data_IF_440711170142
#
_entry.id   IF_440711170142
#
_cell.length_a   1.000
_cell.length_b   1.000
_cell.length_c   1.000
_cell.angle_alpha   90.00
_cell.angle_beta   90.00
_cell.angle_gamma   90.00
#
_symmetry.space_group_name_H-M   'P 1'
#
loop_
_entity.id
_entity.type
_entity.pdbx_description
1 polymer ?
#
# COMPACT_ATOMS: atom_id res chain seq x y z
N UNK A 1 38.51 -2.10 8.44
CA UNK A 1 36.50 -2.07 8.37
C UNK A 1 36.28 -3.13 9.44
N UNK A 2 35.55 -2.22 10.81
CA UNK A 2 35.29 -3.28 11.55
C UNK A 2 33.39 -3.59 11.14
N UNK A 3 33.23 -4.41 10.86
CA UNK A 3 32.02 -4.78 11.44
C UNK A 3 31.07 -4.58 12.18
N UNK A 4 30.38 -3.45 12.72
CA UNK A 4 29.37 -2.75 13.60
C UNK A 4 28.64 -4.12 13.86
N UNK A 5 28.22 -4.50 15.49
CA UNK A 5 27.47 -5.57 15.41
C UNK A 5 25.68 -5.51 14.71
N UNK A 6 25.61 -6.38 14.52
CA UNK A 6 24.03 -6.41 13.99
C UNK A 6 22.92 -6.02 14.64
N UNK A 7 22.70 -5.97 15.49
CA UNK A 7 21.81 -5.09 16.64
C UNK A 7 21.87 -3.64 16.47
N UNK A 8 23.03 -2.73 16.28
CA UNK A 8 23.15 -1.18 16.24
C UNK A 8 22.50 -1.50 14.78
N UNK A 9 22.71 -1.97 13.63
CA UNK A 9 22.79 -1.75 12.48
C UNK A 9 20.91 -1.26 12.09
N UNK A 10 20.12 -1.28 13.21
CA UNK A 10 18.71 -1.21 13.01
C UNK A 10 18.09 -0.71 14.58
N UNK A 11 19.00 0.18 15.18
CA UNK A 11 17.77 1.40 15.92
C UNK A 11 17.69 2.09 15.25
N UNK A 12 18.45 2.70 14.07
CA UNK A 12 18.26 3.87 13.43
C UNK A 12 16.75 4.30 12.50
N UNK A 13 16.23 3.19 12.50
CA UNK A 13 15.06 3.02 11.73
C UNK A 13 13.91 2.85 12.09
N UNK A 14 14.18 3.28 13.52
CA UNK A 14 12.32 3.46 14.69
C UNK A 14 11.60 4.91 13.94
N UNK A 15 12.51 5.41 13.71
CA UNK A 15 11.13 6.96 13.26
C UNK A 15 10.62 6.95 11.64
N UNK A 16 11.61 5.82 10.63
CA UNK A 16 11.05 5.54 9.96
C UNK A 16 10.05 4.39 10.12
N UNK A 17 9.97 3.58 10.96
CA UNK A 17 8.97 2.87 11.19
C UNK A 17 7.94 3.48 12.14
N UNK A 18 7.99 4.04 12.74
CA UNK A 18 6.73 5.28 13.46
C UNK A 18 5.91 5.80 12.11
N UNK A 19 6.94 6.66 11.38
CA UNK A 19 6.21 7.51 10.59
C UNK A 19 5.50 6.65 9.26
N UNK A 20 6.38 5.01 9.26
CA UNK A 20 4.88 4.28 8.24
C UNK A 20 4.02 3.45 8.94
N UNK A 21 4.05 3.80 10.18
CA UNK A 21 2.52 3.12 11.44
C UNK A 21 1.37 4.30 11.06
N UNK A 22 2.21 5.34 10.89
CA UNK A 22 1.46 6.90 11.31
C UNK A 22 0.88 6.84 9.45
N UNK A 23 1.45 6.63 8.52
CA UNK A 23 1.08 6.57 7.33
C UNK A 23 0.08 5.80 7.12
N UNK A 24 -0.02 4.11 7.77
CA UNK A 24 -0.72 2.78 7.83
C UNK A 24 -2.21 3.41 8.49
N UNK A 25 -2.18 4.10 9.05
CA UNK A 25 -3.46 4.50 10.41
C UNK A 25 -4.25 5.67 9.84
N UNK A 26 -3.28 6.74 8.73
CA UNK A 26 -3.99 7.48 8.60
C UNK A 26 -4.30 7.20 6.63
N UNK A 27 -4.28 6.24 6.14
CA UNK A 27 -4.61 5.94 4.71
C UNK A 27 -6.08 5.63 4.65
N UNK A 28 -6.84 4.87 5.57
CA UNK A 28 -8.01 4.43 5.95
C UNK A 28 -9.20 6.43 6.15
N UNK A 29 -8.12 7.11 6.92
CA UNK A 29 -9.12 8.26 7.02
C UNK A 29 -9.59 9.39 6.18
N UNK A 30 -8.92 9.68 4.93
CA UNK A 30 -9.19 10.90 4.15
C UNK A 30 -10.37 10.23 2.95
N UNK A 31 -11.38 9.83 3.13
CA UNK A 31 -12.28 9.18 2.07
C UNK A 31 -11.83 7.71 1.53
N UNK A 32 -10.78 6.81 2.60
CA UNK A 32 -10.04 5.94 1.77
C UNK A 32 -8.75 6.06 0.92
N UNK A 33 -8.36 7.86 0.96
CA UNK A 33 -7.18 7.61 -0.39
C UNK A 33 -7.77 7.70 -1.51
N UNK A 34 -9.37 7.26 -1.49
CA UNK A 34 -9.49 7.50 -2.87
C UNK A 34 -9.88 8.87 -3.92
N UNK A 35 -9.99 10.00 -3.46
CA UNK A 35 -9.63 10.84 -3.71
C UNK A 35 -8.11 11.69 -4.60
N UNK A 36 -8.11 12.36 -5.36
CA UNK A 36 -6.87 12.97 -6.27
C UNK A 36 -5.77 13.30 -4.91
N UNK A 37 -6.21 14.51 -4.05
CA UNK A 37 -5.35 14.74 -3.11
C UNK A 37 -4.82 14.29 -2.18
N UNK A 38 -5.66 13.01 -1.87
CA UNK A 38 -5.33 11.99 -0.82
C UNK A 38 -4.64 11.04 -1.16
N UNK A 39 -4.77 10.30 -2.21
CA UNK A 39 -3.20 9.24 -2.76
C UNK A 39 -2.14 10.51 -3.49
N UNK A 40 -2.50 11.34 -3.96
CA UNK A 40 -1.11 12.14 -3.94
C UNK A 40 -0.49 12.53 -2.60
N UNK A 41 -1.02 13.00 -1.36
CA UNK A 41 -0.46 13.01 -0.17
C UNK A 41 0.27 11.57 0.15
N UNK A 42 -0.19 10.35 0.20
CA UNK A 42 0.34 9.08 0.10
C UNK A 42 1.29 8.50 -1.19
N UNK A 43 1.09 9.21 -2.38
CA UNK A 43 2.25 9.08 -3.10
C UNK A 43 3.54 9.82 -2.46
N UNK A 44 3.42 11.29 -1.85
CA UNK A 44 4.39 11.91 -1.55
C UNK A 44 4.85 11.18 -0.20
N UNK A 45 4.12 10.66 0.85
CA UNK A 45 4.63 10.35 2.07
C UNK A 45 5.54 8.75 1.85
N UNK A 46 4.83 8.11 1.05
CA UNK A 46 5.68 6.66 0.54
C UNK A 46 7.18 7.18 -0.10
N UNK A 47 6.76 8.14 -0.89
CA UNK A 47 8.48 8.40 -1.58
C UNK A 47 9.36 9.03 -0.77
N UNK A 48 9.28 9.71 -0.07
CA UNK A 48 9.83 10.37 1.69
C UNK A 48 10.08 9.70 2.30
N UNK A 49 9.13 8.52 2.84
CA UNK A 49 9.71 7.54 3.47
C UNK A 49 10.72 6.36 2.92
N UNK A 50 10.75 5.78 1.45
CA UNK A 50 11.47 5.49 0.86
C UNK A 50 12.77 6.04 0.60
N UNK A 51 13.03 7.72 0.37
CA UNK A 51 14.47 8.24 0.48
C UNK A 51 14.99 8.11 1.62
N UNK A 52 14.46 8.24 2.81
CA UNK A 52 14.77 8.11 4.28
C UNK A 52 15.25 6.95 4.13
N UNK A 53 14.57 5.69 3.85
CA UNK A 53 15.29 4.18 3.47
C UNK A 53 16.44 4.07 3.24
N UNK A 54 16.58 4.62 1.48
CA UNK A 54 17.72 4.48 1.11
C UNK A 54 18.81 5.28 1.71
N UNK A 55 18.39 6.77 2.23
CA UNK A 55 19.97 7.14 2.97
C UNK A 55 20.08 6.25 4.22
N UNK A 56 19.30 6.03 4.61
CA UNK A 56 19.85 4.94 5.80
C UNK A 56 20.65 3.37 5.33
N UNK A 57 20.49 3.09 4.14
CA UNK A 57 20.90 2.29 3.58
C UNK A 57 22.74 2.47 3.10
N UNK A 58 22.48 3.43 2.31
CA UNK A 58 23.74 4.34 1.58
C UNK A 58 24.52 4.33 2.86
N UNK A 59 24.10 4.90 4.26
CA UNK A 59 24.98 4.65 5.39
C UNK A 59 25.34 4.02 6.21
N UNK A 60 25.04 2.73 5.40
CA UNK A 60 25.15 1.53 6.17
C UNK A 60 24.41 1.56 7.66
N UNK A 61 23.67 1.96 7.95
CA UNK A 61 22.67 1.79 8.91
C UNK A 61 21.74 1.01 9.14
N UNK A 62 21.16 0.46 7.42
CA UNK A 62 20.16 -0.74 7.76
C UNK A 62 20.41 -1.33 6.62
N UNK A 63 20.10 -2.46 6.48
CA UNK A 63 20.47 -3.72 5.60
C UNK A 63 19.08 -4.49 4.55
N UNK A 64 19.29 -4.82 3.72
CA UNK A 64 18.11 -5.90 3.12
C UNK A 64 17.73 -7.07 4.11
N UNK A 65 16.81 -7.05 4.58
CA UNK A 65 15.95 -8.40 5.42
C UNK A 65 16.05 -9.30 4.77
N UNK A 66 16.14 -10.42 5.39
CA UNK A 66 16.28 -11.52 4.86
C UNK A 66 15.04 -11.91 4.12
N UNK A 67 13.82 -11.09 4.93
CA UNK A 67 12.21 -11.42 4.31
C UNK A 67 12.09 -10.68 3.11
N UNK A 68 12.69 -9.44 2.79
CA UNK A 68 12.70 -9.20 1.57
C UNK A 68 13.29 -9.75 0.22
N UNK A 69 14.43 -10.43 0.78
CA UNK A 69 15.53 -11.57 -0.17
C UNK A 69 14.37 -12.69 -0.32
N UNK A 70 13.55 -13.61 0.19
CA UNK A 70 12.79 -14.37 0.18
C UNK A 70 11.54 -14.03 -0.64
N UNK A 71 10.88 -12.91 -0.37
CA UNK A 71 10.21 -11.96 -1.06
C UNK A 71 10.23 -11.90 -2.70
N UNK A 72 11.44 -12.34 -3.07
CA UNK A 72 11.77 -11.79 -4.47
C UNK A 72 10.69 -12.48 -5.40
N UNK A 73 9.93 -13.52 -5.44
CA UNK A 73 8.75 -13.94 -6.75
C UNK A 73 7.68 -12.31 -6.61
N UNK A 74 7.25 -12.04 -5.22
CA UNK A 74 6.60 -11.08 -5.38
C UNK A 74 7.05 -9.69 -5.89
N UNK A 75 8.17 -9.50 -5.30
CA UNK A 75 9.15 -7.99 -6.03
C UNK A 75 9.21 -8.19 -7.85
N UNK A 76 9.59 -9.62 -7.93
CA UNK A 76 9.78 -10.06 -9.70
C UNK A 76 8.51 -9.32 -10.50
N UNK A 77 7.10 -9.78 -9.81
CA UNK A 77 5.93 -9.67 -10.32
C UNK A 77 5.57 -7.58 -10.33
N UNK A 78 5.82 -7.38 -9.46
CA UNK A 78 5.35 -6.18 -9.01
C UNK A 78 6.47 -5.15 -9.87
N UNK A 79 7.62 -5.81 -10.04
CA UNK A 79 8.85 -5.24 -10.81
C UNK A 79 8.63 -5.41 -12.32
N UNK A 80 8.08 -6.51 -12.72
CA UNK A 80 7.48 -6.87 -14.32
C UNK A 80 5.95 -6.01 -14.25
N UNK A 81 5.20 -5.79 -13.27
CA UNK A 81 3.75 -4.99 -13.84
C UNK A 81 3.96 -3.58 -13.88
N UNK A 82 4.98 -2.67 -13.22
CA UNK A 82 5.77 -1.55 -13.45
C UNK A 82 6.46 -1.27 -14.37
N UNK A 83 7.10 -2.24 -15.22
CA UNK A 83 7.61 -2.40 -16.33
C UNK A 83 6.44 -2.19 -17.17
N UNK A 84 5.62 -3.13 -17.35
CA UNK A 84 4.40 -3.09 -18.49
C UNK A 84 3.90 -2.04 -18.06
N UNK A 85 3.69 -1.15 -16.99
CA UNK A 85 2.97 0.36 -17.53
C UNK A 85 3.76 1.34 -18.03
N UNK A 86 5.04 0.99 -17.57
CA UNK A 86 6.93 2.06 -18.40
C UNK A 86 5.86 1.70 -19.73
N UNK A 87 5.86 0.35 -20.06
CA UNK A 87 5.64 0.21 -22.06
C UNK A 87 4.52 1.00 -22.39
N UNK A 88 3.99 1.64 -21.55
CA UNK A 88 2.11 2.24 -21.91
C UNK A 88 2.64 3.94 -21.82
N UNK A 89 3.76 4.06 -21.25
CA UNK A 89 4.38 5.52 -20.98
C UNK A 89 5.47 5.91 -21.67
N UNK A 90 5.81 5.47 -22.17
CA UNK A 90 7.17 5.76 -23.28
C UNK A 90 6.42 6.00 -24.25
N UNK A 91 6.67 6.98 -25.14
CA UNK A 91 6.76 6.90 -26.54
C UNK A 91 7.79 6.66 -27.31
N UNK A 92 7.17 5.66 -28.44
CA UNK A 92 7.39 4.90 -29.12
C UNK A 92 7.33 5.08 -30.80
N UNK A 93 8.51 4.68 -32.00
CA UNK A 93 8.30 5.05 -33.24
C UNK A 93 6.56 4.58 -33.43
N UNK A 94 5.63 4.98 -34.27
CA UNK A 94 4.86 4.69 -34.69
C UNK A 94 4.09 4.01 -35.26
N UNK A 95 5.57 3.24 -35.99
CA UNK A 95 5.02 1.77 -36.74
C UNK A 95 5.22 0.97 -35.69
N UNK A 96 5.69 1.04 -34.36
CA UNK A 96 5.55 0.36 -33.36
C UNK A 96 4.16 -0.31 -32.47
N UNK A 97 3.81 1.07 -32.42
CA UNK A 97 2.02 1.17 -32.30
C UNK A 97 1.45 1.13 -32.93
N UNK A 98 1.15 1.15 -34.16
CA UNK A 98 0.58 0.43 -35.09
C UNK A 98 0.44 -1.53 -35.05
N UNK A 99 1.63 -1.67 -35.00
CA UNK A 99 1.77 -3.48 -34.47
C UNK A 99 1.14 -3.78 -33.59
N UNK A 100 1.35 -3.08 -31.82
CA UNK A 100 1.02 -3.33 -31.02
C UNK A 100 -0.43 -3.16 -30.89
N UNK A 101 -0.65 -1.98 -31.19
CA UNK A 101 -2.70 -1.61 -31.26
C UNK A 101 -2.64 -0.56 -31.93
N UNK A 102 -3.40 -1.76 -33.36
CA UNK A 102 -3.53 -0.37 -34.74
C UNK A 102 -4.96 0.91 -34.37
N UNK A 103 -5.61 0.05 -32.84
CA UNK A 103 -6.93 1.17 -32.45
C UNK A 103 -6.32 2.48 -32.16
N UNK A 104 -5.14 2.41 -30.83
CA UNK A 104 -4.30 3.40 -30.62
C UNK A 104 -3.95 4.13 -31.90
N UNK A 105 -2.95 3.55 -32.37
CA UNK A 105 -2.51 4.40 -33.52
C UNK A 105 -3.54 5.13 -34.46
N UNK A 106 -4.86 4.56 -34.37
CA UNK A 106 -5.96 5.49 -35.53
C UNK A 106 -5.85 6.44 -34.68
N UNK A 107 -6.44 6.32 -33.54
CA UNK A 107 -7.06 7.77 -32.49
C UNK A 107 -5.78 8.53 -32.57
N UNK A 108 -3.98 8.16 -32.48
CA UNK A 108 -3.58 9.07 -31.90
C UNK A 108 -3.13 9.79 -33.71
N UNK A 109 -3.26 8.97 -34.37
CA UNK A 109 -3.34 10.13 -35.66
C UNK A 109 -4.56 10.52 -36.12
N UNK A 110 -5.58 10.41 -35.66
CA UNK A 110 -6.60 11.43 -35.67
C UNK A 110 -7.02 12.66 -35.19
N UNK A 111 -5.70 13.11 -33.68
CA UNK A 111 -5.30 14.23 -33.23
C UNK A 111 -4.50 15.09 -33.64
N UNK A 112 -3.69 14.57 -34.68
CA UNK A 112 -2.81 14.91 -35.99
C UNK A 112 -3.25 16.08 -36.60
N UNK A 113 -3.14 17.31 -36.64
CA UNK A 113 -4.05 18.04 -37.88
C UNK A 113 -3.64 17.94 -39.75
N UNK A 114 -1.72 17.39 -39.08
CA UNK A 114 -0.99 17.31 -40.40
C UNK A 114 -0.17 15.83 -40.16
N UNK A 115 -0.71 15.15 -41.09
CA UNK A 115 -0.16 13.55 -41.36
C UNK A 115 0.35 13.18 -40.04
N UNK A 116 0.61 11.54 -40.05
CA UNK A 116 0.93 10.69 -38.48
C UNK A 116 2.10 10.71 -37.64
N UNK A 117 1.96 10.68 -36.64
CA UNK A 117 2.83 11.20 -35.71
C UNK A 117 4.31 10.28 -36.05
N UNK A 118 5.71 11.01 -35.66
CA UNK A 118 6.49 9.62 -35.57
C UNK A 118 6.56 8.78 -33.91
N UNK A 119 6.40 9.40 -33.46
CA UNK A 119 5.88 9.17 -31.97
C UNK A 119 4.62 9.51 -31.24
N UNK A 120 4.38 8.18 -30.65
CA UNK A 120 2.85 7.82 -30.44
C UNK A 120 3.26 6.60 -28.53
N UNK A 121 2.54 6.84 -27.96
CA UNK A 121 2.07 6.18 -26.76
C UNK A 121 1.42 5.15 -27.13
N UNK A 122 1.44 3.48 -26.63
CA UNK A 122 0.55 2.81 -26.40
C UNK A 122 -0.97 3.29 -25.81
N UNK A 123 -0.71 4.19 -24.52
CA UNK A 123 -1.85 4.89 -23.89
C UNK A 123 -2.49 5.99 -24.34
N UNK A 124 -3.70 5.89 -24.65
CA UNK A 124 -5.03 7.09 -24.81
C UNK A 124 -5.20 8.06 -24.08
N UNK A 125 -5.00 7.95 -22.90
CA UNK A 125 -4.82 9.26 -22.00
C UNK A 125 -3.57 9.13 -21.01
N UNK A 126 -2.50 9.23 -21.17
CA UNK A 126 -1.46 9.55 -20.55
C UNK A 126 -1.62 9.79 -19.55
N UNK A 127 -2.50 10.81 -18.91
CA UNK A 127 -2.14 11.52 -18.03
C UNK A 127 -2.88 10.57 -17.19
N UNK A 128 -4.14 10.11 -16.86
CA UNK A 128 -4.71 8.72 -16.08
C UNK A 128 -3.44 7.48 -16.26
N UNK A 129 -2.71 7.18 -17.16
CA UNK A 129 -1.78 6.20 -16.87
C UNK A 129 -0.50 6.24 -16.34
N UNK A 130 -0.15 7.83 -16.41
CA UNK A 130 0.68 8.02 -15.37
C UNK A 130 0.21 8.39 -13.52
N UNK A 131 -0.63 8.52 -13.71
CA UNK A 131 -1.48 8.59 -12.24
C UNK A 131 -1.48 7.08 -11.66
N UNK A 132 -2.15 6.06 -12.75
CA UNK A 132 -1.77 4.54 -12.16
C UNK A 132 -0.95 4.17 -12.06
N UNK A 133 0.54 4.35 -12.85
CA UNK A 133 1.67 4.25 -12.35
C UNK A 133 2.20 4.16 -11.32
N UNK A 134 1.84 5.81 -11.02
CA UNK A 134 2.51 6.68 -9.63
C UNK A 134 1.53 5.63 -8.44
N UNK A 135 0.48 5.31 -8.52
CA UNK A 135 -0.39 5.02 -7.28
C UNK A 135 0.20 3.11 -7.22
N UNK A 136 0.71 2.97 -8.68
CA UNK A 136 1.59 0.89 -8.31
C UNK A 136 2.77 1.17 -7.85
N UNK A 137 3.40 2.25 -8.47
CA UNK A 137 4.26 2.65 -7.80
C UNK A 137 4.79 2.62 -6.52
N UNK A 138 4.32 3.42 -5.81
CA UNK A 138 3.79 3.99 -4.41
C UNK A 138 3.33 2.20 -3.66
N UNK A 139 2.38 1.53 -4.37
CA UNK A 139 1.97 0.52 -3.59
C UNK A 139 2.94 -0.76 -3.04
N UNK A 140 3.88 -1.16 -4.74
CA UNK A 140 5.31 -1.46 -4.23
C UNK A 140 6.04 -1.27 -3.78
N UNK A 141 6.32 0.28 -3.71
CA UNK A 141 7.58 0.92 -2.35
C UNK A 141 7.31 0.20 -0.97
N UNK A 142 5.63 0.95 -0.69
CA UNK A 142 5.23 0.26 0.27
C UNK A 142 5.38 -0.80 1.24
N UNK A 143 4.58 -1.82 -0.30
CA UNK A 143 5.21 -2.77 -0.03
C UNK A 143 6.60 -3.51 0.49
N UNK A 144 7.48 -3.03 -0.42
CA UNK A 144 9.18 -2.97 -0.28
C UNK A 144 9.17 -2.87 1.21
N UNK A 145 9.23 -1.74 1.48
CA UNK A 145 8.72 -1.03 3.50
C UNK A 145 8.36 -2.06 4.13
N UNK A 146 7.81 -2.73 3.70
CA UNK A 146 7.04 -3.19 5.17
C UNK A 146 7.24 -4.61 5.20
N UNK A 147 8.05 -4.90 4.24
CA UNK A 147 9.04 -6.22 4.01
C UNK A 147 10.46 -5.78 4.83
N UNK A 148 11.17 -4.48 4.94
CA UNK A 148 11.90 -4.07 5.60
C UNK A 148 11.80 -3.89 7.22
N UNK A 149 10.95 -3.63 7.02
CA UNK A 149 10.34 -2.66 8.72
C UNK A 149 10.03 -3.26 9.33
N UNK A 150 9.35 -4.45 9.00
CA UNK A 150 8.21 -5.50 10.13
C UNK A 150 8.95 -6.88 10.01
N UNK A 151 10.32 -6.64 10.83
CA UNK A 151 11.18 -7.88 11.37
C UNK A 151 10.80 -8.09 11.93
N UNK A 152 10.31 -8.32 13.52
CA UNK A 152 10.21 -8.84 14.57
C UNK A 152 8.98 -8.47 14.94
N UNK A 153 8.41 -10.03 16.06
CA UNK A 153 7.04 -9.85 16.61
C UNK A 153 6.52 -8.45 17.03
N UNK A 154 7.35 -7.96 17.68
CA UNK A 154 6.91 -6.92 18.52
C UNK A 154 6.25 -5.31 17.70
N UNK A 155 7.41 -5.16 16.23
CA UNK A 155 6.62 -4.74 15.19
C UNK A 155 5.71 -5.33 14.49
N UNK A 156 5.07 -6.74 14.39
CA UNK A 156 4.40 -7.31 13.59
C UNK A 156 3.22 -7.33 14.97
N UNK A 157 3.28 -6.93 15.84
CA UNK A 157 1.82 -6.56 17.20
C UNK A 157 1.75 -4.77 16.81
N UNK A 158 2.58 -4.62 16.41
CA UNK A 158 2.19 -2.85 16.54
C UNK A 158 1.67 -2.95 15.71
N UNK A 159 1.88 -3.00 13.99
CA UNK A 159 1.34 -2.90 12.94
C UNK A 159 -0.39 -3.31 13.13
N UNK A 160 -0.02 -4.70 13.47
CA UNK A 160 -1.63 -5.24 13.84
C UNK A 160 -2.22 -4.16 14.62
N UNK A 161 -2.03 -3.71 16.37
CA UNK A 161 -2.92 -3.33 17.20
C UNK A 161 -3.04 -1.43 16.63
N UNK A 162 -2.40 -1.50 15.32
CA UNK A 162 -2.44 -0.01 14.54
C UNK A 162 -3.69 -0.10 13.53
N UNK A 163 -3.85 -0.96 12.81
CA UNK A 163 -4.81 -1.58 12.16
C UNK A 163 -6.21 -1.85 12.72
N UNK A 164 -6.15 -2.84 13.75
CA UNK A 164 -7.65 -2.64 14.75
C UNK A 164 -7.69 -1.80 15.49
N UNK A 165 -6.84 -0.82 15.63
CA UNK A 165 -7.23 0.53 16.32
C UNK A 165 -8.01 1.43 15.36
N UNK A 166 -7.13 1.16 14.50
CA UNK A 166 -8.37 2.35 13.22
C UNK A 166 -9.38 1.76 12.59
N UNK A 167 -9.42 0.45 12.82
CA UNK A 167 -10.91 -0.54 12.02
C UNK A 167 -12.14 -0.12 13.23
N UNK A 168 -11.51 -0.09 14.24
CA UNK A 168 -12.16 0.02 15.89
C UNK A 168 -12.32 1.54 15.57
N UNK A 169 -11.85 2.77 15.41
CA UNK A 169 -12.05 4.16 15.17
C UNK A 169 -13.53 4.40 13.85
N UNK A 170 -12.59 3.56 12.77
CA UNK A 170 -13.80 3.78 11.76
C UNK A 170 -15.33 2.91 12.27
N UNK A 171 -15.60 1.83 12.59
CA UNK A 171 -16.75 1.06 13.41
C UNK A 171 -17.26 2.01 14.28
N UNK A 172 -16.50 2.52 15.11
CA UNK A 172 -17.31 3.40 15.82
C UNK A 172 -17.83 4.63 15.28
N UNK A 173 -16.73 5.64 14.51
CA UNK A 173 -17.47 6.84 14.34
C UNK A 173 -17.96 6.59 13.26
N UNK A 174 -18.25 5.33 12.15
CA UNK A 174 -19.11 5.30 11.22
C UNK A 174 -21.10 4.99 11.76
N UNK A 175 -20.66 4.24 12.99
CA UNK A 175 -21.71 4.06 13.41
C UNK A 175 -22.87 5.38 14.10
N UNK A 176 -21.66 6.08 15.04
CA UNK A 176 -22.25 7.43 15.41
C UNK A 176 -22.69 8.01 14.33
N UNK A 177 -22.07 8.61 13.46
CA UNK A 177 -22.49 9.56 12.07
C UNK A 177 -23.73 8.96 11.65
N UNK A 178 -23.91 7.86 11.81
CA UNK A 178 -25.47 6.95 10.99
C UNK A 178 -26.55 7.64 12.06
N UNK A 179 -26.41 6.80 13.82
CA UNK A 179 -27.04 6.98 14.10
C UNK A 179 -27.62 8.48 14.61
N UNK A 180 -26.58 9.62 14.92
CA UNK A 180 -26.93 10.98 14.94
C UNK A 180 -27.73 11.44 13.61
N UNK A 181 -27.24 11.17 12.48
CA UNK A 181 -27.94 11.86 11.42
C UNK A 181 -27.20 12.74 11.00
N UNK A 182 -25.74 13.04 11.31
CA UNK A 182 -25.47 13.80 10.87
C UNK A 182 -24.33 13.77 9.25
N UNK A 183 -24.56 12.32 9.29
CA UNK A 183 -23.82 12.40 7.87
C UNK A 183 -22.93 12.69 6.98
N UNK A 184 -21.56 13.15 8.01
CA UNK A 184 -20.30 13.30 7.52
C UNK A 184 -19.36 11.76 7.44
N UNK A 185 -18.74 12.13 6.47
CA UNK A 185 -17.33 11.48 6.19
C UNK A 185 -16.01 11.90 6.26
N UNK A 186 -15.41 12.10 5.89
CA UNK A 186 -13.67 13.21 6.60
C UNK A 186 -14.44 14.20 6.27
N UNK A 187 -15.18 15.06 7.15
CA UNK A 187 -15.33 16.69 7.64
C UNK A 187 -16.31 16.55 6.02
N UNK A 188 -16.52 16.09 5.02
CA UNK A 188 -17.18 16.43 4.34
C UNK A 188 -18.38 15.59 4.25
N UNK A 189 -19.67 16.18 3.80
CA UNK A 189 -21.12 15.63 4.01
C UNK A 189 -21.58 14.55 3.08
N UNK A 190 -21.47 13.29 3.62
CA UNK A 190 -21.95 12.42 3.01
C UNK A 190 -23.17 12.58 1.26
N UNK A 191 -22.42 12.38 0.51
CA UNK A 191 -23.14 12.43 -0.92
C UNK A 191 -23.53 11.08 -1.32
N UNK A 192 -23.06 9.60 -0.77
CA UNK A 192 -23.86 8.36 -1.23
C UNK A 192 -23.56 7.50 0.34
N UNK A 193 -24.95 6.62 0.03
CA UNK A 193 -24.84 5.15 0.82
C UNK A 193 -25.15 6.14 2.51
N UNK A 194 -26.54 7.17 2.30
CA UNK A 194 -26.87 7.98 3.87
C UNK A 194 -27.82 7.19 3.91
N UNK A 195 -27.76 6.88 5.49
CA UNK A 195 -28.19 6.15 6.30
C UNK A 195 -27.52 4.74 6.43
N UNK A 196 -26.47 4.44 6.23
CA UNK A 196 -25.23 3.63 6.51
C UNK A 196 -24.31 3.85 7.09
N UNK A 197 -23.80 3.10 8.25
CA UNK A 197 -22.24 3.30 8.70
C UNK A 197 -21.39 2.82 7.75
N UNK A 198 -20.57 3.77 6.97
CA UNK A 198 -19.28 3.99 6.23
C UNK A 198 -18.43 4.58 6.57
N UNK A 199 -17.81 4.76 7.95
CA UNK A 199 -17.61 5.76 8.62
C UNK A 199 -16.26 6.88 7.70
N UNK A 200 -15.75 7.11 7.70
CA UNK A 200 -14.51 8.12 6.61
C UNK A 200 -14.91 7.46 5.42
N UNK A 201 -14.79 6.16 5.00
CA UNK A 201 -14.98 5.35 3.78
C UNK A 201 -16.36 6.33 2.61
N UNK A 202 -15.81 6.43 1.62
CA UNK A 202 -17.20 6.84 0.52
C UNK A 202 -18.20 5.03 0.30
N UNK A 203 -17.55 4.19 0.12
CA UNK A 203 -18.10 3.33 -0.24
C UNK A 203 -18.46 2.24 1.50
N UNK A 204 -19.59 1.60 1.33
CA UNK A 204 -19.81 0.93 2.45
C UNK A 204 -18.94 -0.48 2.58
N UNK A 205 -19.00 -1.15 1.42
CA UNK A 205 -18.29 -2.79 0.87
C UNK A 205 -16.84 -2.53 1.39
N UNK A 206 -15.71 -1.60 0.91
CA UNK A 206 -14.43 -0.91 1.24
C UNK A 206 -14.32 -0.69 2.91
N UNK A 207 -15.02 -0.42 3.42
CA UNK A 207 -15.01 -0.25 5.24
C UNK A 207 -15.37 -1.79 5.39
N UNK A 208 -16.33 -2.17 4.78
CA UNK A 208 -16.59 -3.71 5.31
C UNK A 208 -16.06 -4.73 5.25
N UNK A 209 -14.64 -4.49 4.29
CA UNK A 209 -13.57 -5.49 4.06
C UNK A 209 -12.43 -4.75 4.86
N UNK A 210 -12.27 -3.35 5.38
CA UNK A 210 -11.30 -2.97 6.13
C UNK A 210 -11.44 -3.56 7.59
N UNK A 211 -13.11 -3.40 7.94
CA UNK A 211 -13.23 -3.94 9.35
C UNK A 211 -12.98 -5.37 9.78
N UNK A 212 -13.31 -6.50 8.29
CA UNK A 212 -13.10 -7.81 8.13
C UNK A 212 -11.86 -7.77 8.01
N UNK A 213 -10.81 -6.89 7.84
CA UNK A 213 -9.07 -7.67 7.47
C UNK A 213 -8.29 -7.64 8.90
N UNK A 214 -8.83 -6.56 9.65
CA UNK A 214 -8.39 -5.80 10.88
C UNK A 214 -9.47 -6.90 12.03
N UNK A 215 -10.13 -7.09 11.88
CA UNK A 215 -10.84 -8.25 12.93
C UNK A 215 -10.06 -9.47 12.70
N UNK A 216 -9.85 -9.84 11.49
CA UNK A 216 -9.17 -11.42 11.24
C UNK A 216 -7.38 -10.80 11.57
N UNK A 217 -6.75 -9.87 11.76
CA UNK A 217 -5.89 -9.59 12.37
C UNK A 217 -5.65 -9.62 13.49
N UNK A 218 -6.57 -8.70 14.46
CA UNK A 218 -6.76 -8.88 15.61
C UNK A 218 -7.34 -10.73 16.42
N UNK A 219 -8.14 -11.36 15.75
CA UNK A 219 -8.67 -12.51 16.25
C UNK A 219 -7.27 -13.33 15.96
N UNK A 220 -5.77 -12.73 14.87
CA UNK A 220 -4.50 -13.69 14.95
C UNK A 220 -4.02 -13.54 15.71
N UNK A 221 -3.83 -11.93 16.23
CA UNK A 221 -2.77 -11.51 17.72
C UNK A 221 -2.90 -12.38 18.88
N UNK A 222 -4.67 -12.63 19.24
CA UNK A 222 -4.95 -12.94 20.17
C UNK A 222 -4.29 -14.39 20.02
N UNK A 223 -5.00 -15.32 19.18
CA UNK A 223 -4.36 -16.76 19.37
C UNK A 223 -2.72 -16.52 19.23
N UNK A 224 -2.17 -16.32 18.41
CA UNK A 224 -0.93 -15.84 18.73
C UNK A 224 -0.20 -15.83 20.31
N UNK A 225 -0.65 -15.00 21.11
CA UNK A 225 -0.71 -14.67 22.20
C UNK A 225 -1.00 -15.93 23.30
N UNK A 226 -2.15 -16.33 22.95
CA UNK A 226 -2.52 -17.44 23.45
C UNK A 226 -1.96 -19.05 23.62
N UNK A 227 -0.99 -19.05 22.27
CA UNK A 227 -0.46 -20.64 22.01
C UNK A 227 0.89 -20.51 22.52
N UNK A 228 1.21 -18.73 23.11
CA UNK A 228 2.77 -18.35 23.69
C UNK A 228 2.55 -19.42 24.81
N UNK A 229 1.78 -19.47 25.77
CA UNK A 229 1.95 -19.95 26.96
C UNK A 229 1.94 -21.65 27.04
N UNK A 230 1.19 -21.92 25.47
CA UNK A 230 1.44 -23.77 25.55
C UNK A 230 2.00 -24.44 24.59
N UNK A 231 3.29 -24.22 24.45
CA UNK A 231 3.96 -24.55 23.59
C UNK A 231 5.00 -25.64 24.56
N UNK A 232 4.24 -26.47 25.16
CA UNK A 232 4.95 -27.43 25.72
C UNK A 232 5.10 -28.80 25.01
N UNK A 233 6.32 -28.75 23.93
CA UNK A 233 6.56 -29.94 23.26
C UNK A 233 5.61 -30.96 22.46
N UNK A 234 5.75 -30.38 21.01
CA UNK A 234 4.89 -31.48 19.73
C UNK A 234 4.77 -32.89 20.35
N UNK A 235 6.44 -33.26 21.36
CA UNK A 235 5.53 -34.82 21.49
C UNK A 235 4.40 -34.81 22.64
N UNK A 236 3.86 -34.00 23.16
CA UNK A 236 2.62 -34.25 23.83
C UNK A 236 1.60 -33.64 22.87
N UNK A 237 1.73 -33.48 21.58
CA UNK A 237 0.50 -33.27 20.94
C UNK A 237 0.33 -34.72 20.11
N UNK A 238 1.17 -35.97 20.15
CA UNK A 238 0.84 -36.87 19.44
C UNK A 238 0.50 -37.77 20.22
N UNK A 239 0.55 -37.69 21.81
CA UNK A 239 -0.09 -38.34 23.08
C UNK A 239 -1.42 -38.18 23.23
N UNK A 240 -1.91 -37.44 22.80
CA UNK A 240 -3.62 -37.25 23.04
C UNK A 240 -4.75 -37.42 22.07
N UNK A 241 -4.50 -38.38 21.61
CA UNK A 241 -5.00 -39.45 20.48
C UNK A 241 -5.16 -40.95 21.25
#
# INVERSE_FOLDING_TARGET
MSRMPTHALFADDKPLFYCFLGLIAWLPLPLASHRPWAWSLMQVAVLLLAIYWCLLWWRNRVSITETSKRAWPALLFLGAWLLYLTIYLVPMPYVLVTALSPMAAQIHAEMYITGKPYWASLSLDRHASWVFFLKSLSYAVLFFLALQLIRDKQRIRLLALVLVYSALFQAVYGSLMTLSGLEYGFFFEKYAYRGVATGTFVNRNHMANYLVLSLAMGIGLMIADLGAEKASSWRQWIRGW
#
